data_IF_749423095777
#
_entry.id   IF_749423095777
#
_cell.length_a   1.000
_cell.length_b   1.000
_cell.length_c   1.000
_cell.angle_alpha   90.00
_cell.angle_beta   90.00
_cell.angle_gamma   90.00
#
_symmetry.space_group_name_H-M   'P 1'
#
loop_
_entity.id
_entity.type
_entity.pdbx_description
1 polymer ?
#
# COMPACT_ATOMS: atom_id res chain seq x y z
N UNK A 1 12.71 -15.75 -9.28
CA UNK A 1 12.40 -16.16 -10.03
C UNK A 1 12.51 -17.26 -10.20
N UNK A 2 11.16 -18.53 -10.28
CA UNK A 2 11.70 -19.87 -10.79
C UNK A 2 11.35 -20.65 -12.01
N UNK A 3 12.26 -21.27 -12.43
CA UNK A 3 11.69 -22.17 -13.51
C UNK A 3 10.99 -23.05 -13.82
N UNK A 4 10.69 -23.40 -14.92
CA UNK A 4 8.89 -24.70 -14.62
C UNK A 4 8.94 -25.61 -14.19
N UNK A 5 10.45 -26.05 -13.33
CA UNK A 5 10.69 -27.19 -12.27
C UNK A 5 11.10 -26.88 -11.43
N UNK A 6 10.48 -25.51 -10.92
CA UNK A 6 10.78 -24.74 -9.82
C UNK A 6 12.30 -24.58 -9.01
N UNK A 7 13.14 -24.79 -9.67
CA UNK A 7 14.65 -24.63 -9.34
C UNK A 7 14.35 -22.87 -9.42
N UNK A 8 15.48 -21.89 -8.49
CA UNK A 8 15.43 -20.69 -8.45
C UNK A 8 16.70 -20.26 -9.17
N UNK A 9 16.13 -19.72 -10.38
CA UNK A 9 17.00 -18.73 -11.20
C UNK A 9 17.03 -17.34 -10.83
N UNK A 10 16.78 -16.89 -9.64
CA UNK A 10 17.18 -15.40 -8.97
C UNK A 10 16.44 -15.35 -8.11
N UNK A 11 17.23 -14.95 -7.04
CA UNK A 11 16.51 -15.01 -5.43
C UNK A 11 17.82 -13.61 -4.80
N UNK A 12 17.08 -12.57 -5.74
CA UNK A 12 18.02 -10.68 -5.18
C UNK A 12 16.74 -10.41 -5.03
N UNK A 13 16.28 -8.99 -4.19
CA UNK A 13 15.78 -8.02 -3.66
C UNK A 13 15.47 -7.01 -5.71
N UNK A 14 14.65 -6.87 -5.64
CA UNK A 14 14.43 -6.44 -6.95
C UNK A 14 15.18 -4.72 -6.90
N UNK A 15 15.87 -4.25 -8.18
CA UNK A 15 16.74 -2.97 -8.17
C UNK A 15 15.48 -2.04 -8.50
N UNK A 16 15.58 -1.23 -7.65
CA UNK A 16 14.68 0.20 -8.06
C UNK A 16 15.22 1.31 -8.74
N UNK A 17 15.65 0.41 -10.07
CA UNK A 17 16.58 1.17 -11.28
C UNK A 17 15.55 0.72 -13.04
N UNK A 18 15.49 1.24 -13.52
CA UNK A 18 14.75 0.75 -14.98
C UNK A 18 15.85 0.07 -15.49
N UNK A 19 17.13 0.53 -15.90
CA UNK A 19 18.44 -0.38 -16.51
C UNK A 19 18.36 -1.51 -15.80
N UNK A 20 18.54 -1.72 -14.64
CA UNK A 20 18.92 -3.01 -14.24
C UNK A 20 17.76 -4.07 -14.02
N UNK A 21 16.51 -3.05 -13.98
CA UNK A 21 15.18 -4.19 -14.43
C UNK A 21 15.32 -4.85 -15.89
N UNK A 22 15.41 -3.70 -17.13
CA UNK A 22 15.41 -4.28 -18.22
C UNK A 22 16.39 -5.26 -18.21
N UNK A 23 17.50 -5.04 -17.63
CA UNK A 23 18.80 -6.42 -17.96
C UNK A 23 18.44 -7.58 -17.67
N UNK A 24 17.44 -7.25 -16.13
CA UNK A 24 17.24 -8.60 -15.72
C UNK A 24 15.73 -9.26 -16.19
N UNK A 25 15.11 -8.54 -16.84
CA UNK A 25 14.10 -9.00 -17.36
C UNK A 25 14.46 -9.60 -18.55
N UNK A 26 15.73 -9.60 -19.34
CA UNK A 26 16.25 -9.83 -20.65
C UNK A 26 17.28 -10.80 -20.54
N UNK A 27 18.11 -11.02 -19.37
CA UNK A 27 18.57 -12.16 -19.20
C UNK A 27 17.67 -13.29 -18.38
N UNK A 28 16.35 -13.26 -18.16
CA UNK A 28 15.24 -14.11 -17.76
C UNK A 28 14.59 -14.47 -18.69
N UNK A 29 14.77 -13.92 -20.00
CA UNK A 29 13.93 -14.31 -21.09
C UNK A 29 15.01 -14.99 -22.04
N UNK A 30 16.08 -14.87 -21.90
CA UNK A 30 17.31 -16.07 -22.54
C UNK A 30 16.75 -17.75 -21.92
N UNK A 31 15.85 -17.47 -20.47
CA UNK A 31 15.48 -19.14 -20.10
C UNK A 31 14.22 -19.32 -20.62
N UNK A 32 13.44 -18.47 -21.38
CA UNK A 32 11.74 -18.81 -22.11
C UNK A 32 11.45 -17.37 -21.79
N UNK A 33 9.65 -17.62 -21.98
CA UNK A 33 9.04 -16.66 -21.60
C UNK A 33 8.72 -16.93 -20.28
N UNK A 34 8.76 -14.96 -19.93
CA UNK A 34 8.79 -14.21 -18.50
C UNK A 34 7.06 -14.03 -17.61
N UNK A 35 7.06 -15.15 -17.10
CA UNK A 35 5.57 -14.30 -16.43
C UNK A 35 6.14 -13.44 -14.90
N UNK A 36 5.98 -12.40 -14.88
CA UNK A 36 6.00 -11.24 -13.49
C UNK A 36 4.49 -11.60 -13.17
N UNK A 37 5.01 -11.72 -11.84
CA UNK A 37 3.86 -11.94 -10.93
C UNK A 37 3.88 -10.80 -9.47
N UNK A 38 3.00 -10.15 -9.26
CA UNK A 38 3.21 -9.31 -7.84
C UNK A 38 2.03 -9.48 -6.85
N UNK A 39 1.90 -9.65 -5.65
CA UNK A 39 0.67 -9.45 -4.94
C UNK A 39 0.33 -8.27 -4.18
N UNK A 40 0.74 -7.28 -4.93
CA UNK A 40 0.35 -5.76 -4.85
C UNK A 40 0.97 -4.94 -6.15
N UNK A 41 -0.18 -4.76 -6.93
CA UNK A 41 0.37 -4.17 -8.59
C UNK A 41 0.08 -2.78 -8.39
N UNK A 42 0.10 -2.24 -7.46
CA UNK A 42 -0.28 -0.38 -7.00
C UNK A 42 0.78 0.43 -6.35
N UNK A 43 1.33 -0.42 -5.56
CA UNK A 43 2.52 0.21 -4.98
C UNK A 43 4.06 0.10 -5.46
N UNK A 44 5.23 -0.30 -4.68
CA UNK A 44 6.23 -0.63 -4.98
C UNK A 44 6.68 -1.60 -6.07
N UNK A 45 5.36 -2.11 -6.23
CA UNK A 45 5.55 -3.05 -7.76
C UNK A 45 4.96 -2.26 -8.87
N UNK A 46 5.22 -0.71 -9.13
CA UNK A 46 4.59 -0.18 -9.92
C UNK A 46 5.65 -0.10 -11.31
N UNK A 47 6.72 0.52 -10.68
CA UNK A 47 7.78 0.45 -11.69
C UNK A 47 8.24 -1.26 -12.40
N UNK A 48 8.62 -2.02 -11.75
CA UNK A 48 8.93 -3.61 -12.31
C UNK A 48 7.91 -3.88 -12.97
N UNK A 49 6.59 -3.89 -12.72
CA UNK A 49 5.32 -3.78 -13.89
C UNK A 49 5.37 -3.40 -15.17
N UNK A 50 5.79 -2.57 -15.20
CA UNK A 50 5.52 -1.37 -16.18
C UNK A 50 6.89 -1.76 -17.47
N UNK A 51 7.98 -1.90 -16.78
CA UNK A 51 9.20 -1.86 -17.31
C UNK A 51 9.01 -3.83 -18.18
N UNK A 52 8.53 -4.64 -16.95
CA UNK A 52 8.77 -6.22 -17.19
C UNK A 52 7.43 -5.81 -18.88
N UNK A 53 6.82 -4.85 -18.43
CA UNK A 53 5.99 -5.07 -19.99
C UNK A 53 6.13 -4.48 -20.85
N UNK A 54 7.06 -3.55 -20.79
CA UNK A 54 7.76 -3.03 -22.22
C UNK A 54 8.94 -3.63 -22.71
N UNK A 55 9.49 -4.82 -21.99
CA UNK A 55 10.18 -6.16 -21.82
C UNK A 55 9.32 -6.63 -22.72
N UNK A 56 8.29 -6.66 -22.81
CA UNK A 56 6.99 -8.26 -23.85
C UNK A 56 6.89 -9.47 -22.89
N UNK A 57 7.21 -8.82 -20.93
CA UNK A 57 7.09 -10.14 -20.38
C UNK A 57 5.15 -9.72 -20.17
N UNK A 58 4.85 -10.90 -20.12
CA UNK A 58 3.50 -11.21 -19.07
C UNK A 58 3.24 -10.87 -17.84
N UNK A 59 2.05 -9.70 -17.47
CA UNK A 59 2.01 -10.00 -16.13
C UNK A 59 0.79 -10.17 -15.11
N UNK A 60 0.98 -10.92 -14.22
CA UNK A 60 0.01 -11.29 -13.45
C UNK A 60 -0.05 -11.14 -11.87
N UNK A 61 -1.09 -10.88 -11.29
CA UNK A 61 -1.15 -10.51 -10.00
C UNK A 61 -1.67 -11.50 -9.36
N UNK A 62 -1.08 -12.35 -8.06
CA UNK A 62 -2.22 -13.32 -7.13
C UNK A 62 -2.72 -12.22 -5.94
N UNK A 63 -4.02 -12.39 -5.68
CA UNK A 63 -5.00 -11.88 -4.98
C UNK A 63 -4.43 -12.28 -3.42
N UNK A 64 -4.62 -11.01 -3.08
CA UNK A 64 -3.94 -10.93 -1.03
C UNK A 64 -4.59 -12.33 -0.38
N UNK A 65 -5.57 -13.13 -0.94
CA UNK A 65 -6.12 -14.10 -0.11
C UNK A 65 -5.71 -15.33 -0.32
N UNK A 66 -5.55 -15.54 -1.99
CA UNK A 66 -4.88 -16.36 -2.40
C UNK A 66 -3.67 -17.00 -2.21
N UNK A 67 -2.75 -15.93 -1.86
CA UNK A 67 -1.44 -15.73 -1.61
C UNK A 67 -1.28 -16.21 -0.03
N UNK A 68 -2.27 -15.79 0.85
CA UNK A 68 -2.57 -16.29 2.26
C UNK A 68 -3.08 -17.44 2.65
N UNK A 69 -3.46 -18.23 1.61
CA UNK A 69 -4.20 -19.37 1.41
C UNK A 69 -3.07 -20.21 1.07
N UNK A 70 -2.42 -19.88 -0.26
CA UNK A 70 -1.04 -20.66 -0.88
C UNK A 70 0.25 -20.49 0.47
N UNK A 71 0.05 -19.59 1.39
CA UNK A 71 1.43 -19.58 2.09
C UNK A 71 1.66 -20.28 3.60
N UNK A 72 -0.12 -20.79 3.67
CA UNK A 72 -0.47 -22.26 4.72
C UNK A 72 -0.22 -23.18 4.28
N UNK A 73 0.37 -23.42 3.14
CA UNK A 73 0.94 -24.76 2.30
C UNK A 73 2.50 -25.04 2.38
N UNK A 74 3.24 -23.29 3.15
CA UNK A 74 4.67 -24.22 3.15
C UNK A 74 4.99 -24.05 4.14
N UNK A 75 5.95 -24.60 4.95
CA UNK A 75 6.71 -24.59 6.00
C UNK A 75 7.13 -23.51 5.93
N UNK A 76 7.37 -23.19 7.75
CA UNK A 76 7.51 -21.93 8.52
C UNK A 76 6.78 -21.38 8.77
N UNK A 77 6.86 -20.20 10.07
CA UNK A 77 5.56 -19.15 9.79
C UNK A 77 6.26 -17.59 10.03
N UNK A 78 7.93 -18.01 9.82
CA UNK A 78 8.32 -16.45 10.24
C UNK A 78 8.17 -16.07 8.71
N UNK A 79 7.85 -14.71 8.73
CA UNK A 79 7.30 -13.67 7.21
C UNK A 79 8.43 -13.32 7.13
N UNK A 80 9.60 -13.53 6.17
CA UNK A 80 10.34 -13.13 5.28
C UNK A 80 10.19 -12.43 3.83
N UNK A 81 10.74 -11.99 3.28
CA UNK A 81 10.34 -10.98 1.88
C UNK A 81 10.42 -11.99 0.79
N UNK A 82 12.00 -12.96 1.10
CA UNK A 82 12.17 -14.07 0.09
C UNK A 82 11.63 -15.42 0.38
N UNK A 83 11.00 -15.48 0.93
CA UNK A 83 9.89 -16.90 1.42
C UNK A 83 8.62 -16.21 0.65
N UNK A 84 8.18 -14.88 0.48
CA UNK A 84 6.85 -14.59 0.26
C UNK A 84 6.70 -14.49 -1.01
N UNK A 85 8.02 -13.82 -1.59
CA UNK A 85 8.76 -14.31 -3.46
C UNK A 85 8.87 -15.51 -3.95
N UNK A 86 9.42 -16.19 -3.08
CA UNK A 86 9.19 -17.84 -3.43
C UNK A 86 7.67 -18.47 -3.50
N UNK A 87 6.79 -18.33 -2.52
CA UNK A 87 5.61 -18.73 -2.56
C UNK A 87 4.64 -18.02 -3.81
N UNK A 88 4.82 -16.78 -3.94
CA UNK A 88 4.08 -16.36 -5.02
C UNK A 88 4.69 -16.97 -6.53
N UNK A 89 6.13 -17.20 -6.60
CA UNK A 89 6.66 -17.70 -8.13
C UNK A 89 6.26 -19.07 -8.00
N UNK A 90 6.12 -19.66 -7.35
CA UNK A 90 5.95 -20.94 -6.84
C UNK A 90 4.64 -21.65 -7.24
N UNK A 91 3.42 -20.56 -6.26
CA UNK A 91 2.21 -20.94 -6.72
C UNK A 91 2.08 -20.14 -8.02
N UNK A 92 2.41 -19.29 -8.67
CA UNK A 92 2.55 -18.95 -10.29
C UNK A 92 2.35 -20.44 -10.76
N UNK A 93 3.31 -21.05 -10.89
CA UNK A 93 3.81 -22.38 -11.51
C UNK A 93 3.08 -23.38 -11.11
N UNK A 94 2.58 -23.27 -9.92
CA UNK A 94 1.27 -25.07 -9.70
C UNK A 94 0.07 -24.29 -9.58
N UNK A 95 -0.46 -23.53 -9.40
CA UNK A 95 -1.91 -23.18 -9.35
C UNK A 95 -2.14 -21.98 -10.22
N UNK A 96 -1.72 -21.23 -11.57
CA UNK A 96 -1.66 -20.82 -12.01
C UNK A 96 -3.58 -19.77 -12.68
N UNK A 97 -4.54 -21.12 -12.19
CA UNK A 97 -6.29 -20.24 -12.00
C UNK A 97 -6.17 -19.70 -10.88
N UNK A 98 -5.10 -19.53 -9.48
CA UNK A 98 -5.21 -18.40 -9.03
C UNK A 98 -4.57 -16.90 -9.24
N UNK A 99 -4.28 -16.77 -10.62
CA UNK A 99 -3.55 -15.77 -10.53
C UNK A 99 -4.75 -15.11 -11.52
N UNK A 100 -4.60 -13.13 -11.44
CA UNK A 100 -5.40 -12.84 -12.09
C UNK A 100 -4.35 -11.78 -13.35
N UNK A 101 -5.39 -11.58 -14.18
CA UNK A 101 -3.88 -10.43 -15.45
C UNK A 101 -4.11 -9.60 -14.52
N UNK A 102 -3.10 -8.60 -14.91
CA UNK A 102 -3.18 -7.34 -14.93
C UNK A 102 -3.50 -6.79 -16.13
N UNK A 103 -4.62 -6.24 -16.31
CA UNK A 103 -4.88 -5.80 -17.28
C UNK A 103 -4.18 -5.25 -18.56
N UNK A 104 -4.33 -5.86 -19.75
CA UNK A 104 -3.85 -5.39 -21.32
C UNK A 104 -4.48 -4.20 -21.75
N UNK A 105 -4.68 -3.00 -21.88
CA UNK A 105 -5.20 -2.34 -22.73
C UNK A 105 -6.67 -1.08 -21.59
N UNK A 106 -6.57 -1.02 -20.61
CA UNK A 106 -7.41 0.06 -20.32
C UNK A 106 -6.96 1.11 -19.79
N UNK A 107 -6.55 2.05 -20.03
CA UNK A 107 -5.79 3.39 -19.38
C UNK A 107 -6.55 4.42 -18.68
N UNK A 108 -7.93 3.91 -18.76
CA UNK A 108 -9.07 3.81 -17.59
C UNK A 108 -8.73 3.43 -16.36
N UNK A 109 -8.25 2.00 -16.71
CA UNK A 109 -7.96 1.46 -15.09
C UNK A 109 -6.66 1.45 -14.85
N UNK A 110 -5.79 1.93 -15.37
CA UNK A 110 -4.15 3.02 -14.73
C UNK A 110 -4.68 4.18 -14.76
N UNK A 111 -5.57 4.66 -14.88
CA UNK A 111 -5.85 6.49 -14.10
C UNK A 111 -6.68 5.92 -12.92
N UNK A 112 -7.75 4.91 -13.07
CA UNK A 112 -8.22 4.31 -11.71
C UNK A 112 -7.52 4.04 -10.50
N UNK A 113 -6.49 3.33 -11.34
CA UNK A 113 -5.23 2.72 -10.00
C UNK A 113 -4.46 4.14 -9.57
N UNK A 114 -3.95 5.01 -10.30
CA UNK A 114 -3.61 6.08 -10.16
C UNK A 114 -4.07 6.71 -8.40
N UNK A 115 -5.27 7.16 -9.36
CA UNK A 115 -6.53 8.16 -8.23
C UNK A 115 -6.56 7.26 -6.79
N UNK A 116 -6.59 5.41 -7.32
CA UNK A 116 -6.67 4.71 -5.82
C UNK A 116 -5.59 4.90 -5.17
N UNK A 117 -4.44 4.84 -5.43
CA UNK A 117 -3.19 4.98 -4.93
C UNK A 117 -3.20 6.68 -4.29
N UNK A 118 -3.59 7.22 -4.80
CA UNK A 118 -3.27 8.33 -4.51
C UNK A 118 -4.60 8.63 -2.88
N UNK A 119 -5.39 8.00 -2.93
CA UNK A 119 -6.97 7.81 -2.10
C UNK A 119 -6.16 7.29 -1.14
N UNK A 120 -5.18 6.09 -0.60
CA UNK A 120 -4.24 5.38 0.30
C UNK A 120 -3.46 6.42 0.69
N UNK A 121 -2.54 6.84 -0.42
CA UNK A 121 -1.93 7.86 0.61
C UNK A 121 -2.40 8.72 1.17
N UNK A 122 -3.30 9.79 0.72
CA UNK A 122 -4.35 10.71 1.60
C UNK A 122 -4.39 10.07 2.70
N UNK A 123 -5.09 8.76 2.70
CA UNK A 123 -5.86 8.11 4.29
C UNK A 123 -4.93 8.21 5.36
N UNK A 124 -3.65 8.27 4.66
CA UNK A 124 -2.34 7.69 5.87
C UNK A 124 -1.88 9.17 6.37
N UNK A 125 -1.51 9.83 5.54
CA UNK A 125 -1.70 11.29 5.63
C UNK A 125 -2.43 12.10 6.52
N UNK A 126 -3.77 11.60 6.17
CA UNK A 126 -4.79 11.75 7.08
C UNK A 126 -4.15 11.73 8.36
N UNK A 127 -4.13 9.97 8.89
CA UNK A 127 -4.04 9.48 10.13
C UNK A 127 -2.77 9.84 10.87
N UNK A 128 -1.31 9.93 9.67
CA UNK A 128 -0.86 10.84 10.69
C UNK A 128 -0.59 12.34 11.15
N UNK A 129 -1.62 12.63 10.12
CA UNK A 129 -1.90 14.56 11.23
C UNK A 129 -2.70 14.34 12.08
N UNK A 130 -3.55 13.60 12.47
CA UNK A 130 -4.35 13.54 13.44
C UNK A 130 -3.64 13.00 14.52
N UNK A 131 -2.73 11.70 13.82
CA UNK A 131 -2.25 11.09 15.44
C UNK A 131 -1.07 12.71 16.22
N UNK A 132 -0.66 12.96 15.02
CA UNK A 132 0.31 15.03 15.04
C UNK A 132 -0.40 15.58 16.14
N UNK A 133 -1.74 15.45 16.02
CA UNK A 133 -2.78 16.37 16.68
C UNK A 133 -2.67 16.34 18.38
N UNK A 134 -3.54 14.79 18.03
CA UNK A 134 -3.43 14.26 19.37
C UNK A 134 -1.78 14.49 20.25
N UNK A 135 -0.73 13.87 19.82
CA UNK A 135 0.56 14.25 20.52
C UNK A 135 0.69 15.54 20.61
N UNK A 136 0.34 16.21 20.05
CA UNK A 136 0.21 17.95 20.73
C UNK A 136 -0.64 18.14 21.89
N UNK A 137 -1.95 17.55 21.69
CA UNK A 137 -2.84 18.13 22.71
C UNK A 137 -2.91 17.33 24.13
N UNK A 138 -2.07 16.33 23.51
CA UNK A 138 -1.30 15.34 25.00
C UNK A 138 -0.19 15.91 25.79
N UNK A 139 0.47 17.03 25.07
CA UNK A 139 2.01 17.98 25.73
C UNK A 139 1.20 19.27 26.24
N UNK A 140 -0.11 19.86 25.35
CA UNK A 140 0.14 20.86 25.88
C UNK A 140 -1.11 21.01 26.77
N UNK A 141 -2.39 19.62 26.72
CA UNK A 141 -3.38 19.90 27.15
C UNK A 141 -4.24 18.46 27.16
N UNK A 142 -3.76 17.91 27.93
CA UNK A 142 -4.11 16.28 28.13
C UNK A 142 -5.90 16.24 28.48
N UNK A 143 -6.68 16.91 29.45
CA UNK A 143 -7.96 17.29 29.41
C UNK A 143 -8.75 17.13 28.57
N UNK A 144 -8.29 17.99 27.48
CA UNK A 144 -8.70 18.06 26.12
C UNK A 144 -8.48 17.31 25.04
N UNK A 145 -7.43 16.50 25.26
CA UNK A 145 -7.37 15.35 23.86
C UNK A 145 -8.39 14.48 24.42
N UNK A 146 -8.67 14.29 26.01
CA UNK A 146 -9.84 13.19 26.49
C UNK A 146 -11.06 13.31 26.17
N UNK A 147 -11.53 14.41 25.54
CA UNK A 147 -12.77 14.60 24.80
C UNK A 147 -12.89 14.25 23.45
N UNK A 148 -12.23 14.05 22.85
CA UNK A 148 -11.91 13.41 21.50
C UNK A 148 -11.69 11.91 21.45
N UNK A 149 -12.14 11.45 22.23
CA UNK A 149 -11.92 9.54 22.35
C UNK A 149 -13.19 9.08 21.12
N UNK A 150 -12.40 8.31 20.25
CA UNK A 150 -13.25 7.48 19.43
C UNK A 150 -13.49 8.18 17.92
N UNK A 151 -12.31 8.81 17.92
CA UNK A 151 -12.44 9.29 16.44
C UNK A 151 -12.95 10.64 16.29
N UNK A 152 -13.55 11.01 16.95
CA UNK A 152 -14.44 12.46 16.80
C UNK A 152 -13.51 13.48 17.02
N UNK A 153 -11.90 13.50 16.75
CA UNK A 153 -11.04 14.55 16.41
C UNK A 153 -11.24 14.61 14.70
N UNK A 154 -11.43 13.50 14.14
CA UNK A 154 -11.35 12.99 12.56
C UNK A 154 -12.58 13.62 11.93
N UNK A 155 -13.58 14.07 12.64
CA UNK A 155 -15.08 14.79 12.27
C UNK A 155 -14.51 16.71 11.99
N UNK A 156 -14.93 16.83 10.62
CA UNK A 156 -14.12 18.32 10.25
C UNK A 156 -14.65 19.30 11.00
N UNK A 157 -15.93 19.48 12.10
CA UNK A 157 -16.49 20.33 12.60
C UNK A 157 -15.46 20.68 14.17
N UNK A 158 -14.83 19.41 14.17
CA UNK A 158 -13.92 19.41 15.50
C UNK A 158 -12.50 19.75 14.78
N UNK A 159 -11.99 19.59 14.07
CA UNK A 159 -10.94 20.29 12.86
C UNK A 159 -11.17 22.23 12.63
N UNK A 160 -12.15 22.31 12.48
CA UNK A 160 -12.74 23.48 12.13
C UNK A 160 -12.64 24.52 13.50
N UNK A 161 -13.21 23.75 14.72
CA UNK A 161 -13.08 24.85 16.18
C UNK A 161 -11.99 24.86 16.46
N UNK A 162 -10.93 23.40 15.99
CA UNK A 162 -9.51 23.71 16.58
C UNK A 162 -8.55 24.84 15.77
N UNK A 163 -8.95 25.04 14.45
CA UNK A 163 -8.51 25.86 13.54
C UNK A 163 -9.09 27.44 13.95
N UNK A 164 -10.56 27.39 14.27
CA UNK A 164 -11.12 29.21 14.74
C UNK A 164 -10.91 29.33 15.97
N UNK A 165 -10.30 28.41 16.76
CA UNK A 165 -9.86 28.85 18.38
C UNK A 165 -8.46 29.05 18.79
N UNK A 166 -8.01 28.56 18.41
CA UNK A 166 -6.33 28.04 17.57
C UNK A 166 -6.12 27.64 19.08
N UNK A 167 -6.72 26.28 18.95
CA UNK A 167 -6.67 25.23 20.21
C UNK A 167 -7.24 25.70 21.75
N UNK A 168 -6.82 25.30 22.94
CA UNK A 168 -7.36 24.81 24.02
C UNK A 168 -7.35 26.49 25.02
N UNK A 169 -6.43 27.18 24.23
CA UNK A 169 -6.53 28.63 25.43
C UNK A 169 -8.14 29.46 24.43
N UNK A 170 -7.94 29.55 23.17
CA UNK A 170 -8.45 30.60 22.58
C UNK A 170 -10.38 30.02 22.87
N UNK A 171 -10.49 28.46 22.79
CA UNK A 171 -11.24 27.77 23.44
C UNK A 171 -12.13 28.24 24.50
N UNK A 172 -11.17 28.22 25.52
CA UNK A 172 -11.36 28.24 26.70
C UNK A 172 -12.03 30.27 26.75
N UNK A 173 -11.01 31.05 25.86
CA UNK A 173 -11.09 32.52 25.84
C UNK A 173 -12.31 33.36 24.65
N UNK A 174 -13.09 32.33 24.16
CA UNK A 174 -14.27 32.08 23.64
C UNK A 174 -15.26 31.84 24.55
N UNK A 175 -15.34 30.81 25.27
CA UNK A 175 -16.20 30.42 26.32
C UNK A 175 -17.56 29.56 25.85
N UNK A 176 -17.77 28.90 26.67
CA UNK A 176 -18.59 28.32 26.16
C UNK A 176 -19.95 28.54 25.50
N UNK A 177 -20.60 29.54 25.16
CA UNK A 177 -21.58 30.22 24.45
C UNK A 177 -21.01 30.32 23.14
N UNK A 178 -19.94 30.81 22.61
CA UNK A 178 -19.87 31.32 21.69
C UNK A 178 -18.90 30.09 20.98
N UNK A 179 -18.77 28.74 21.57
CA UNK A 179 -18.23 27.69 20.80
C UNK A 179 -19.59 27.01 20.68
N UNK A 180 -20.49 26.51 21.26
CA UNK A 180 -21.69 26.11 20.78
C UNK A 180 -22.20 26.57 19.73
N UNK A 181 -22.03 27.96 19.23
CA UNK A 181 -23.20 28.63 18.16
C UNK A 181 -22.28 28.14 17.31
N UNK A 182 -20.85 27.91 16.88
CA UNK A 182 -19.85 27.88 16.11
C UNK A 182 -20.50 26.05 15.74
N UNK A 183 -20.70 25.01 16.94
CA UNK A 183 -20.72 23.81 16.52
C UNK A 183 -22.23 23.29 16.19
N UNK A 184 -22.89 24.28 15.59
CA UNK A 184 -24.37 24.46 15.96
C UNK A 184 -24.35 24.43 13.90
#
# INVERSE_FOLDING_TARGET
ALDPDGKKLFDKPLPQDETKLRELFTQLQNHGEVLMVVDQPNTIGALPIAVARDCGCAVAYLPGLAMRKAADLYPGRSKTDARDAFIIADTARTMPHTLRSVDRDSEVLSALKVLAGFDEDLAHETTRALNRIRSLLTQIHPALERVFVGGSLATGLVLDLLEKFSGPTGLKNAGRSRVLRFAR
#
